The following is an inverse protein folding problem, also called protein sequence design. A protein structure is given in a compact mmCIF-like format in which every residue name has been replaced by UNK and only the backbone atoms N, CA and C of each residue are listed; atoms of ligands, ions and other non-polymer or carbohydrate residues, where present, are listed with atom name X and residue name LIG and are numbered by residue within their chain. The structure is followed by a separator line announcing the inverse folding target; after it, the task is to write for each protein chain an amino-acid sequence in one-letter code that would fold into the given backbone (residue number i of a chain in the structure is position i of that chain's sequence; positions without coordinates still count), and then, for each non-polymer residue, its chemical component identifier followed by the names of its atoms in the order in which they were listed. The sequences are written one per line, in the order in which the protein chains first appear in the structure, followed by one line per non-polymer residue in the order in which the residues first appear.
data_IF_585666977695
#
_entry.id   IF_585666977695
#
_cell.length_a   1.000
_cell.length_b   1.000
_cell.length_c   1.000
_cell.angle_alpha   90.00
_cell.angle_beta   90.00
_cell.angle_gamma   90.00
#
_symmetry.space_group_name_H-M   'P 1'
#
loop_
_entity.id
_entity.type
_entity.pdbx_description
1 polymer ?
#
# COMPACT_ATOMS: atom_id res chain seq x y z
N UNK A 1 15.05 -7.82 -41.51
CA UNK A 1 13.68 -7.67 -41.30
C UNK A 1 13.38 -7.28 -40.03
N UNK A 2 13.94 -7.67 -39.05
CA UNK A 2 13.75 -7.31 -37.62
C UNK A 2 14.27 -5.59 -37.30
N UNK A 3 15.33 -5.73 -37.66
CA UNK A 3 16.05 -4.51 -37.21
C UNK A 3 15.81 -3.73 -38.03
N UNK A 4 14.77 -3.36 -39.17
CA UNK A 4 13.86 -2.25 -39.57
C UNK A 4 12.78 -1.73 -39.07
N UNK A 5 12.45 -3.16 -38.86
CA UNK A 5 11.08 -2.89 -37.69
C UNK A 5 10.98 -2.22 -36.76
N UNK A 6 12.47 -2.27 -36.09
CA UNK A 6 12.75 -2.13 -34.85
C UNK A 6 13.22 -0.61 -34.77
N UNK A 7 13.41 -0.39 -35.50
CA UNK A 7 13.73 1.10 -36.37
C UNK A 7 12.60 1.89 -36.42
N UNK A 8 11.45 1.20 -36.54
CA UNK A 8 9.56 1.51 -36.74
C UNK A 8 8.53 1.64 -36.09
N UNK A 9 9.52 0.91 -34.70
CA UNK A 9 8.44 1.05 -33.46
C UNK A 9 7.94 2.03 -32.85
N UNK A 10 6.40 2.97 -33.16
CA UNK A 10 6.02 3.70 -32.77
C UNK A 10 6.27 3.98 -31.33
N UNK A 11 7.18 3.27 -30.82
CA UNK A 11 6.90 3.68 -28.99
C UNK A 11 7.20 4.74 -29.00
N UNK A 12 7.64 5.52 -29.23
CA UNK A 12 8.07 7.09 -28.79
C UNK A 12 6.93 8.17 -28.81
N UNK A 13 5.76 7.56 -29.79
CA UNK A 13 4.44 8.16 -29.95
C UNK A 13 3.40 7.58 -29.05
N UNK A 14 3.51 6.60 -28.41
CA UNK A 14 2.51 6.45 -27.21
C UNK A 14 3.36 5.82 -25.58
N UNK A 15 4.44 6.15 -26.12
CA UNK A 15 5.27 6.02 -24.93
C UNK A 15 4.79 7.53 -23.36
N UNK A 16 4.60 8.07 -23.55
CA UNK A 16 4.06 9.51 -22.81
C UNK A 16 2.73 8.90 -22.71
N UNK A 17 1.73 8.55 -22.93
CA UNK A 17 0.32 8.69 -22.65
C UNK A 17 0.62 6.97 -22.08
N UNK A 18 1.85 5.95 -22.19
CA UNK A 18 1.56 5.02 -21.23
C UNK A 18 2.46 5.03 -19.82
N UNK A 19 3.12 6.12 -19.99
CA UNK A 19 4.41 6.77 -18.94
C UNK A 19 3.00 7.26 -17.96
N UNK A 20 2.09 8.18 -18.62
CA UNK A 20 1.20 8.75 -17.86
C UNK A 20 0.22 7.80 -16.89
N UNK A 21 -0.06 7.62 -17.90
CA UNK A 21 -1.79 6.45 -17.68
C UNK A 21 -0.70 5.30 -15.77
N UNK A 22 0.35 4.65 -16.04
CA UNK A 22 1.24 3.95 -15.01
C UNK A 22 1.26 5.51 -13.76
N UNK A 23 1.49 6.15 -14.12
CA UNK A 23 1.90 7.04 -13.18
C UNK A 23 0.34 7.58 -12.35
N UNK A 24 -0.66 7.84 -13.08
CA UNK A 24 -1.68 8.27 -12.68
C UNK A 24 -2.34 7.15 -11.77
N UNK A 25 -2.67 5.59 -12.46
CA UNK A 25 -2.45 4.42 -11.57
C UNK A 25 -2.07 4.12 -10.62
N UNK A 26 -0.51 4.76 -11.07
CA UNK A 26 0.17 4.33 -9.63
C UNK A 26 0.31 5.55 -8.20
N UNK A 27 -0.71 6.19 -8.38
CA UNK A 27 -0.67 7.22 -7.27
C UNK A 27 -1.17 7.06 -5.80
N UNK A 28 -1.01 6.86 -5.02
CA UNK A 28 -0.60 6.58 -3.85
C UNK A 28 -2.20 6.95 -2.96
N UNK A 29 -2.18 8.21 -3.37
CA UNK A 29 -3.19 9.58 -3.28
C UNK A 29 -4.31 9.47 -3.52
N UNK A 30 -5.39 8.89 -3.80
CA UNK A 30 -7.01 9.21 -4.02
C UNK A 30 -7.35 10.22 -4.51
N UNK A 31 -7.32 11.11 -3.60
CA UNK A 31 -7.76 12.52 -3.81
C UNK A 31 -6.54 13.54 -5.46
N UNK A 32 -5.53 13.32 -5.44
CA UNK A 32 -4.84 13.70 -6.14
C UNK A 32 -4.79 12.74 -7.68
N UNK A 33 -4.94 11.33 -7.03
CA UNK A 33 -5.58 10.79 -8.75
C UNK A 33 -6.59 10.79 -8.99
N UNK A 34 -7.63 11.17 -8.58
CA UNK A 34 -8.95 11.72 -9.18
C UNK A 34 -9.15 13.32 -9.91
N UNK A 35 -7.92 14.12 -9.00
CA UNK A 35 -7.86 15.80 -9.81
C UNK A 35 -6.88 15.45 -10.79
N UNK A 36 -6.08 14.56 -10.45
CA UNK A 36 -5.43 14.08 -12.53
C UNK A 36 -6.07 13.45 -13.40
N UNK A 37 -7.07 12.89 -13.25
CA UNK A 37 -8.15 12.39 -14.19
C UNK A 37 -9.20 13.29 -14.45
N UNK A 38 -9.18 14.06 -13.62
CA UNK A 38 -10.09 15.43 -13.96
C UNK A 38 -9.65 16.69 -15.01
N UNK A 39 -8.15 16.13 -14.83
CA UNK A 39 -7.93 17.64 -15.72
C UNK A 39 -7.93 17.11 -17.68
N UNK A 40 -8.86 18.21 -18.37
CA UNK A 40 -8.71 18.03 -19.78
C UNK A 40 -7.65 17.70 -20.20
N UNK A 41 -6.31 18.77 -19.61
CA UNK A 41 -5.33 18.60 -20.58
C UNK A 41 -4.29 18.17 -20.02
N UNK A 42 -4.59 17.04 -19.18
CA UNK A 42 -3.70 16.45 -18.40
C UNK A 42 -1.88 15.83 -19.86
N UNK A 43 -0.77 16.13 -19.24
CA UNK A 43 0.27 15.72 -20.08
C UNK A 43 1.08 15.00 -19.04
N UNK A 44 2.10 14.47 -19.26
CA UNK A 44 3.24 13.21 -18.75
C UNK A 44 3.54 14.37 -17.64
N UNK A 45 4.22 15.57 -17.97
CA UNK A 45 5.15 16.74 -17.38
C UNK A 45 4.04 17.12 -16.19
N UNK A 46 3.23 17.30 -16.26
CA UNK A 46 1.86 18.10 -15.77
C UNK A 46 1.59 17.24 -14.16
N UNK A 47 1.77 16.04 -14.87
CA UNK A 47 1.20 15.30 -13.75
C UNK A 47 2.76 14.42 -12.77
N UNK A 48 3.39 14.47 -13.54
CA UNK A 48 4.78 14.53 -12.79
C UNK A 48 4.94 15.85 -11.74
N UNK A 49 4.82 16.65 -11.89
CA UNK A 49 5.36 18.11 -11.61
C UNK A 49 4.17 18.05 -10.70
N UNK A 50 2.80 17.89 -10.25
CA UNK A 50 1.52 17.41 -9.53
C UNK A 50 1.55 16.84 -8.36
N UNK A 51 2.12 15.89 -9.06
CA UNK A 51 2.57 14.72 -8.33
C UNK A 51 3.84 14.76 -6.89
N UNK A 52 5.12 15.29 -7.60
CA UNK A 52 5.97 16.02 -6.68
C UNK A 52 5.55 16.89 -5.74
N UNK A 53 4.72 18.32 -6.07
CA UNK A 53 4.11 18.99 -5.32
C UNK A 53 3.42 18.62 -4.32
N UNK A 54 2.81 17.66 -4.81
CA UNK A 54 1.47 16.96 -3.78
C UNK A 54 2.24 16.06 -2.62
N UNK A 55 3.38 15.32 -2.62
CA UNK A 55 4.56 14.50 -2.19
C UNK A 55 5.07 15.89 -0.96
N UNK A 56 5.86 17.01 -1.41
CA UNK A 56 6.39 17.56 -0.82
C UNK A 56 5.83 18.25 0.05
N UNK A 57 4.10 19.08 -0.51
CA UNK A 57 3.45 19.43 0.26
C UNK A 57 2.88 17.94 1.35
N UNK A 58 2.96 16.96 1.67
CA UNK A 58 2.83 15.99 2.46
C UNK A 58 3.46 15.98 3.43
N UNK A 59 4.36 16.36 3.08
CA UNK A 59 5.86 16.27 3.81
C UNK A 59 6.10 17.31 4.43
N UNK A 60 6.15 18.38 3.59
CA UNK A 60 6.44 19.72 4.64
C UNK A 60 5.21 19.99 5.62
N UNK A 61 3.96 19.36 5.55
CA UNK A 61 2.64 19.79 6.19
C UNK A 61 2.91 18.24 7.23
N UNK A 62 3.36 17.00 7.43
CA UNK A 62 3.65 15.78 8.32
C UNK A 62 4.85 16.68 9.03
N UNK A 63 5.89 16.98 8.49
CA UNK A 63 7.16 17.90 9.39
C UNK A 63 6.62 18.61 10.40
N UNK A 64 5.82 19.97 10.03
CA UNK A 64 5.12 21.14 10.83
C UNK A 64 4.03 20.11 11.94
N UNK A 65 3.00 18.95 11.51
CA UNK A 65 2.32 18.35 12.08
C UNK A 65 3.14 17.10 13.65
N UNK A 66 4.93 17.35 13.24
CA UNK A 66 5.23 16.22 14.24
C UNK A 66 5.05 15.13 14.16
N UNK A 67 4.92 14.58 12.82
CA UNK A 67 4.21 13.02 12.30
C UNK A 67 4.99 12.94 11.45
N UNK A 68 5.63 11.46 12.03
CA UNK A 68 6.48 10.91 10.67
C UNK A 68 5.43 10.58 9.70
N UNK A 69 6.33 11.03 8.15
CA UNK A 69 5.58 10.20 7.18
C UNK A 69 6.43 8.38 6.77
N UNK A 70 5.05 7.21 7.02
CA UNK A 70 5.90 6.34 7.03
C UNK A 70 5.74 6.23 5.66
N UNK A 71 6.45 6.04 4.82
CA UNK A 71 6.81 5.05 3.32
C UNK A 71 6.40 3.98 3.40
N UNK A 72 4.90 3.45 3.13
CA UNK A 72 4.88 2.00 2.64
C UNK A 72 5.70 1.23 1.66
N UNK A 73 6.50 0.58 2.13
CA UNK A 73 8.00 -0.42 1.42
C UNK A 73 6.96 -1.11 0.49
N UNK A 74 6.63 -0.92 -1.11
CA UNK A 74 6.24 -2.02 -1.51
C UNK A 74 6.99 -3.07 -1.89
N UNK A 75 6.90 -4.19 -1.08
CA UNK A 75 7.95 -5.03 -1.59
C UNK A 75 7.40 -5.75 -2.55
N UNK A 76 9.23 -5.61 -3.03
CA UNK A 76 9.30 -6.20 -4.43
C UNK A 76 9.44 -7.37 -4.12
N UNK A 77 8.97 -8.71 -4.55
CA UNK A 77 9.03 -9.90 -4.25
C UNK A 77 10.02 -10.05 -5.66
N UNK A 78 11.67 -10.28 -4.93
CA UNK A 78 12.48 -10.96 -5.81
C UNK A 78 12.68 -12.43 -5.35
N UNK A 79 12.13 -12.96 -6.50
CA UNK A 79 12.46 -14.70 -6.73
C UNK A 79 14.30 -15.04 -6.54
N UNK A 80 14.02 -15.17 -5.07
CA UNK A 80 15.56 -16.01 -4.79
C UNK A 80 15.89 -17.54 -5.45
N UNK A 81 16.70 -17.47 -6.64
CA UNK A 81 17.20 -18.30 -7.24
C UNK A 81 18.19 -18.96 -6.40
N UNK A 82 17.42 -19.97 -5.82
CA UNK A 82 18.04 -21.46 -4.52
C UNK A 82 19.34 -21.87 -5.43
N UNK A 83 20.39 -21.57 -4.60
CA UNK A 83 21.69 -23.23 -4.91
C UNK A 83 21.34 -24.34 -3.74
N UNK A 84 20.89 -24.99 -4.49
CA UNK A 84 21.01 -26.44 -3.87
C UNK A 84 22.14 -27.00 -3.66
N UNK A 85 22.54 -27.44 -2.38
CA UNK A 85 23.97 -28.36 -2.53
C UNK A 85 23.99 -28.64 -1.01
N UNK A 86 23.55 -29.66 -0.70
CA UNK A 86 23.91 -31.09 0.60
C UNK A 86 25.42 -30.74 1.33
N UNK A 87 25.44 -31.57 2.74
CA UNK A 87 24.76 -32.71 3.54
C UNK A 87 25.46 -32.08 4.64
N UNK A 88 24.91 -32.53 5.76
CA UNK A 88 25.30 -33.60 6.93
C UNK A 88 24.16 -33.90 7.79
N UNK A 89 23.78 -34.75 7.87
CA UNK A 89 22.83 -35.31 8.77
C UNK A 89 23.25 -35.54 10.13
N UNK A 90 22.54 -34.79 11.27
CA UNK A 90 22.52 -35.03 12.85
C UNK A 90 21.78 -34.71 13.57
N UNK A 91 21.26 -35.60 14.27
CA UNK A 91 20.35 -36.11 15.28
C UNK A 91 19.19 -34.64 15.45
N UNK A 92 17.80 -34.87 14.72
CA UNK A 92 16.61 -34.95 15.64
C UNK A 92 16.05 -34.15 16.79
N UNK A 93 15.14 -33.37 16.21
CA UNK A 93 13.77 -33.01 17.03
C UNK A 93 13.13 -32.56 16.03
N UNK A 94 11.88 -32.83 15.79
CA UNK A 94 11.13 -31.99 14.73
C UNK A 94 9.94 -31.09 15.25
N UNK A 95 10.04 -29.60 14.55
CA UNK A 95 9.16 -28.51 15.21
C UNK A 95 7.86 -28.71 15.44
N UNK A 96 7.27 -28.41 16.82
CA UNK A 96 6.06 -28.62 17.16
C UNK A 96 4.80 -27.93 16.00
N UNK A 97 4.60 -28.49 16.09
CA UNK A 97 3.04 -28.15 15.35
C UNK A 97 2.33 -27.23 15.75
N UNK A 98 2.01 -26.54 14.80
CA UNK A 98 0.91 -25.46 15.19
C UNK A 98 -0.32 -25.68 15.38
N UNK A 99 -0.57 -25.98 16.59
CA UNK A 99 -2.44 -25.53 17.11
C UNK A 99 -2.06 -24.62 18.60
N UNK A 100 -3.21 -24.02 18.80
CA UNK A 100 -3.62 -23.66 19.99
C UNK A 100 -2.11 -22.52 20.40
N UNK A 101 -2.83 -21.24 19.95
CA UNK A 101 -2.95 -20.03 20.75
C UNK A 101 -4.17 -19.29 21.32
N UNK A 102 -4.55 -19.67 21.73
CA UNK A 102 -5.92 -18.71 22.33
C UNK A 102 -5.89 -17.87 22.90
N UNK A 103 -6.44 -16.49 22.53
CA UNK A 103 -6.07 -15.04 23.21
C UNK A 103 -6.90 -15.22 24.46
N UNK A 104 -6.34 -14.56 25.30
CA UNK A 104 -6.77 -14.39 26.53
C UNK A 104 -8.02 -13.71 26.89
N UNK A 105 -9.46 -14.13 27.30
CA UNK A 105 -10.70 -13.65 27.33
C UNK A 105 -10.65 -12.35 28.30
N UNK A 106 -11.18 -11.17 27.52
CA UNK A 106 -11.25 -10.03 27.78
C UNK A 106 -12.33 -9.75 28.96
N UNK A 107 -11.90 -9.52 30.05
CA UNK A 107 -13.06 -9.53 31.50
C UNK A 107 -14.14 -8.32 31.08
N UNK A 108 -15.08 -8.80 30.77
CA UNK A 108 -15.94 -7.43 30.78
C UNK A 108 -16.34 -6.70 32.28
N UNK A 109 -16.71 -5.46 32.62
CA UNK A 109 -17.08 -4.95 33.41
C UNK A 109 -18.60 -5.37 33.46
N UNK A 110 -18.86 -6.21 34.64
CA UNK A 110 -20.09 -6.36 35.22
C UNK A 110 -21.20 -5.36 35.47
N UNK A 111 -22.23 -4.89 34.14
CA UNK A 111 -23.18 -4.13 34.67
C UNK A 111 -24.51 -4.72 35.72
N UNK A 112 -23.96 -4.02 37.16
CA UNK A 112 -25.21 -4.53 38.30
C UNK A 112 -26.62 -4.10 37.48
N UNK A 113 -27.69 -4.52 38.40
CA UNK A 113 -29.05 -4.53 37.99
C UNK A 113 -29.58 -3.30 38.20
N UNK A 114 -30.33 -2.15 37.69
CA UNK A 114 -31.01 -0.96 37.88
C UNK A 114 -32.04 -1.44 38.65
N UNK A 115 -32.02 -1.12 40.52
CA UNK A 115 -32.86 -1.31 40.98
C UNK A 115 -34.37 -0.94 41.34
N UNK A 116 -35.37 -0.69 41.14
CA UNK A 116 -36.61 -0.54 40.37
C UNK A 116 -37.19 1.14 41.03
N UNK A 117 -37.71 1.86 40.34
CA UNK A 117 -38.30 2.88 40.74
C UNK A 117 -39.85 2.32 40.41
N UNK A 118 -41.11 2.10 41.29
CA UNK A 118 -42.19 1.96 41.20
C UNK A 118 -43.18 3.12 40.87
N UNK A 119 -44.17 2.47 39.65
CA UNK A 119 -45.09 3.92 39.21
C UNK A 119 -46.16 4.43 40.53
N UNK A 120 -46.29 5.61 40.12
CA UNK A 120 -47.10 6.60 40.20
C UNK A 120 -48.19 7.33 38.89
N UNK A 121 -49.22 6.94 38.93
CA UNK A 121 -50.23 6.89 37.77
C UNK A 121 -50.78 8.27 38.37
N UNK A 122 -51.15 9.45 38.16
CA UNK A 122 -51.95 10.64 37.98
C UNK A 122 -52.58 10.93 36.58
#
# INVERSE_FOLDING_TARGET
ALRTAALHSGFRAYLEDMLLDQLVCGVRDLKLQRRLLAKGDLTLKIAIEESQAAELSMLSAAEIQGKPVIPNSSAIHYEESSPEGNSDEDRGAGPPSASEYLPPACSLPQRGPPQGAVGVSV
#
